data_IF_344329542125
#
_entry.id   IF_344329542125
#
_cell.length_a   1.000
_cell.length_b   1.000
_cell.length_c   1.000
_cell.angle_alpha   90.00
_cell.angle_beta   90.00
_cell.angle_gamma   90.00
#
_symmetry.space_group_name_H-M   'P 1'
#
loop_
_entity.id
_entity.type
_entity.pdbx_description
1 polymer ?
#
# COMPACT_ATOMS: atom_id res chain seq x y z
N UNK A 1 -43.07 56.81 0.23
CA UNK A 1 -44.00 55.69 1.20
C UNK A 1 -43.76 54.54 -0.40
N UNK A 2 -42.80 53.37 0.08
CA UNK A 2 -42.31 52.70 -1.00
C UNK A 2 -42.39 51.68 0.33
N UNK A 3 -42.89 50.56 0.21
CA UNK A 3 -42.57 49.43 0.85
C UNK A 3 -42.08 48.01 -0.35
N UNK A 4 -41.28 47.13 0.30
CA UNK A 4 -40.19 46.87 -0.23
C UNK A 4 -41.03 44.72 -0.52
N UNK A 5 -39.48 44.43 -1.27
CA UNK A 5 -39.38 43.03 -1.24
C UNK A 5 -40.47 42.11 -1.71
N UNK A 6 -38.91 41.57 -3.28
CA UNK A 6 -39.31 40.16 -3.83
C UNK A 6 -37.92 39.38 -4.45
N UNK A 7 -37.48 38.85 -3.38
CA UNK A 7 -36.58 37.53 -3.35
C UNK A 7 -36.75 36.80 -4.26
N UNK A 8 -36.41 36.53 -5.28
CA UNK A 8 -36.46 35.31 -6.14
C UNK A 8 -35.24 34.21 -5.57
N UNK A 9 -35.84 32.82 -5.35
CA UNK A 9 -34.64 31.94 -4.88
C UNK A 9 -34.24 31.12 -6.03
N UNK A 10 -32.98 31.30 -6.64
CA UNK A 10 -32.01 30.51 -7.48
C UNK A 10 -31.93 29.15 -7.07
N UNK A 11 -32.70 28.31 -7.56
CA UNK A 11 -32.35 27.14 -7.17
C UNK A 11 -30.91 26.50 -7.82
N UNK A 12 -30.08 26.17 -6.89
CA UNK A 12 -28.88 25.56 -7.17
C UNK A 12 -29.36 24.11 -7.41
N UNK A 13 -29.42 23.64 -8.71
CA UNK A 13 -29.65 22.34 -8.94
C UNK A 13 -28.10 21.71 -8.76
N UNK A 14 -27.29 21.56 -7.71
CA UNK A 14 -26.25 20.72 -7.80
C UNK A 14 -26.93 19.33 -8.55
N UNK A 15 -26.11 19.37 -9.87
CA UNK A 15 -25.98 18.06 -10.46
C UNK A 15 -24.88 17.63 -9.69
N UNK A 16 -25.02 16.41 -8.85
CA UNK A 16 -24.15 15.22 -8.50
C UNK A 16 -23.98 15.02 -9.64
N UNK A 17 -22.30 15.02 -10.06
CA UNK A 17 -22.15 14.35 -11.50
C UNK A 17 -22.31 12.87 -10.71
N UNK A 18 -22.19 12.04 -11.71
CA UNK A 18 -22.06 10.62 -11.06
C UNK A 18 -20.72 10.24 -10.81
N UNK A 19 -20.72 9.52 -9.92
CA UNK A 19 -19.02 9.02 -9.50
C UNK A 19 -18.77 8.27 -9.91
N UNK A 20 -17.86 8.16 -11.58
CA UNK A 20 -17.46 7.10 -11.98
C UNK A 20 -16.96 6.36 -10.63
N UNK A 21 -17.38 5.07 -10.23
CA UNK A 21 -16.68 3.91 -9.56
C UNK A 21 -15.65 3.60 -10.60
N UNK A 22 -14.28 4.32 -10.87
CA UNK A 22 -13.83 3.18 -11.60
C UNK A 22 -12.27 2.67 -10.54
N UNK A 23 -11.85 2.10 -11.24
CA UNK A 23 -10.76 0.93 -10.03
C UNK A 23 -9.67 1.71 -9.91
N UNK A 24 -10.06 2.77 -9.06
CA UNK A 24 -8.70 3.59 -8.69
C UNK A 24 -8.24 3.23 -7.80
N UNK A 25 -6.95 2.67 -7.86
CA UNK A 25 -6.14 1.70 -7.30
C UNK A 25 -5.62 2.43 -5.98
N UNK A 26 -5.26 4.21 -6.30
CA UNK A 26 -5.16 4.88 -5.37
C UNK A 26 -5.92 6.01 -5.03
N UNK A 27 -7.51 5.76 -4.44
CA UNK A 27 -8.32 7.37 -3.98
C UNK A 27 -7.41 8.75 -3.65
N UNK A 28 -8.09 9.48 -4.45
CA UNK A 28 -7.28 10.79 -4.13
C UNK A 28 -6.01 10.99 -4.29
N UNK A 29 -5.06 10.10 -5.03
CA UNK A 29 -3.89 9.79 -5.25
C UNK A 29 -3.44 10.87 -6.69
N UNK A 30 -2.58 10.77 -6.61
CA UNK A 30 -2.17 11.33 -8.33
C UNK A 30 -0.65 9.67 -9.06
N UNK A 31 -0.70 10.10 -10.27
CA UNK A 31 0.39 9.51 -10.90
C UNK A 31 1.69 9.99 -10.32
N UNK A 32 2.72 9.22 -10.02
CA UNK A 32 4.13 9.07 -9.76
C UNK A 32 4.62 9.46 -10.88
N UNK A 33 5.80 10.39 -10.72
CA UNK A 33 6.66 10.46 -11.93
C UNK A 33 7.48 9.11 -12.85
N UNK A 34 7.41 8.94 -13.61
CA UNK A 34 8.35 7.52 -14.21
C UNK A 34 9.60 7.78 -13.42
N UNK A 35 9.46 6.30 -13.23
CA UNK A 35 11.15 6.07 -12.28
C UNK A 35 11.34 6.54 -10.92
N UNK A 36 10.37 7.27 -10.15
CA UNK A 36 10.33 7.80 -9.18
C UNK A 36 10.23 7.03 -8.09
N UNK A 37 9.95 5.71 -7.79
CA UNK A 37 9.10 4.60 -6.92
C UNK A 37 9.97 3.16 -7.34
N UNK A 38 11.11 3.36 -8.02
CA UNK A 38 11.96 2.08 -8.44
C UNK A 38 12.27 0.63 -6.83
N UNK A 39 11.46 0.63 -5.58
CA UNK A 39 11.64 -0.16 -4.94
C UNK A 39 9.98 -0.87 -4.85
N UNK A 40 9.35 0.16 -5.57
CA UNK A 40 7.76 -0.54 -6.13
C UNK A 40 7.89 -1.51 -6.80
N UNK A 41 7.22 -3.12 -5.93
CA UNK A 41 7.24 -4.12 -6.84
C UNK A 41 5.83 -4.49 -7.20
N UNK A 42 5.62 -5.21 -8.34
CA UNK A 42 4.36 -6.05 -8.62
C UNK A 42 4.94 -7.24 -8.52
N UNK A 43 3.90 -8.03 -7.49
CA UNK A 43 3.68 -9.31 -7.41
C UNK A 43 2.72 -10.10 -8.14
N UNK A 44 3.40 -11.00 -9.21
CA UNK A 44 2.19 -11.87 -10.68
C UNK A 44 2.38 -12.70 -10.26
N UNK A 45 1.39 -13.71 -10.25
CA UNK A 45 0.97 -15.11 -10.54
C UNK A 45 0.16 -15.35 -11.76
N UNK A 46 0.33 -14.86 -13.19
CA UNK A 46 -0.42 -14.69 -14.25
C UNK A 46 -1.42 -13.63 -14.91
N UNK A 47 -1.23 -12.53 -12.95
CA UNK A 47 -1.58 -10.91 -13.03
C UNK A 47 -1.28 -10.69 -12.29
N UNK A 48 -1.21 -9.10 -12.09
CA UNK A 48 -0.53 -8.75 -10.80
C UNK A 48 -2.14 -8.65 -9.78
N UNK A 49 -1.41 -9.09 -8.47
CA UNK A 49 -2.35 -9.32 -7.51
C UNK A 49 -2.25 -8.07 -6.30
N UNK A 50 -0.53 -8.37 -5.61
CA UNK A 50 -0.05 -7.52 -4.92
C UNK A 50 1.08 -6.44 -5.44
N UNK A 51 1.35 -5.83 -4.58
CA UNK A 51 2.32 -5.10 -4.43
C UNK A 51 3.87 -5.70 -3.47
N UNK A 52 4.65 -4.91 -3.72
CA UNK A 52 5.70 -5.29 -2.75
C UNK A 52 6.80 -4.15 -2.66
N UNK A 53 7.71 -4.41 -1.57
CA UNK A 53 9.33 -3.32 -1.61
C UNK A 53 10.20 -4.02 -1.32
N UNK A 54 11.18 -3.86 -2.39
CA UNK A 54 12.48 -3.74 -2.74
C UNK A 54 13.50 -3.42 -1.48
N UNK A 55 13.69 -4.24 -0.69
CA UNK A 55 14.78 -3.78 0.80
C UNK A 55 15.79 -4.29 0.51
N UNK A 56 16.61 -4.99 -0.59
CA UNK A 56 17.75 -5.01 -0.72
C UNK A 56 17.95 -5.92 -2.02
N UNK A 57 19.15 -6.05 -2.53
CA UNK A 57 19.70 -6.87 -3.64
C UNK A 57 18.97 -8.01 -4.18
N UNK A 58 18.28 -8.77 -2.92
CA UNK A 58 17.87 -10.20 -3.24
C UNK A 58 16.34 -10.52 -2.82
N UNK A 59 15.77 -9.62 -1.75
CA UNK A 59 14.96 -9.01 -0.57
C UNK A 59 13.51 -8.38 -0.88
N UNK A 60 12.56 -8.91 -1.60
CA UNK A 60 11.66 -8.28 -1.58
C UNK A 60 10.61 -8.68 -0.18
N UNK A 61 9.67 -7.85 0.60
CA UNK A 61 8.87 -7.42 1.41
C UNK A 61 7.91 -7.35 1.18
N UNK A 62 6.38 -7.97 1.56
CA UNK A 62 5.18 -7.80 0.72
C UNK A 62 4.62 -8.55 2.04
N UNK A 63 3.24 -8.47 2.21
CA UNK A 63 1.82 -8.86 3.00
C UNK A 63 2.20 -10.59 3.32
N UNK A 64 1.89 -10.86 4.26
CA UNK A 64 1.52 -12.79 4.35
C UNK A 64 0.54 -13.04 3.90
N UNK A 65 -0.88 -11.86 4.02
CA UNK A 65 -1.82 -12.34 2.49
C UNK A 65 -1.61 -12.47 1.83
N UNK A 66 -0.73 -11.73 1.31
CA UNK A 66 -0.34 -12.25 -0.45
C UNK A 66 0.16 -13.58 -0.72
N UNK A 67 0.16 -14.25 0.20
CA UNK A 67 0.92 -15.25 -0.70
C UNK A 67 0.87 -16.38 -1.46
N UNK A 68 1.34 -17.06 -2.29
CA UNK A 68 0.93 -17.72 -3.23
C UNK A 68 1.70 -18.70 -3.37
N UNK A 69 1.97 -19.76 -3.97
CA UNK A 69 2.41 -20.81 -4.01
C UNK A 69 3.86 -20.37 -5.09
N UNK A 70 3.64 -19.93 -6.00
CA UNK A 70 4.70 -19.00 -7.27
C UNK A 70 4.15 -17.41 -7.29
N UNK A 71 4.99 -16.93 -6.89
CA UNK A 71 5.65 -15.64 -7.22
C UNK A 71 6.27 -15.29 -8.26
N UNK A 72 6.10 -14.44 -9.25
CA UNK A 72 7.29 -13.33 -10.14
C UNK A 72 6.84 -11.99 -9.97
N UNK A 73 8.10 -11.22 -10.02
CA UNK A 73 8.24 -10.50 -8.98
C UNK A 73 8.92 -9.32 -10.61
N UNK A 74 7.93 -8.18 -10.12
CA UNK A 74 8.47 -7.29 -11.45
C UNK A 74 8.72 -6.32 -10.98
N UNK A 75 9.59 -5.59 -11.61
CA UNK A 75 10.33 -4.53 -10.54
C UNK A 75 10.63 -3.37 -12.19
N UNK A 76 10.80 -1.74 -11.70
CA UNK A 76 10.67 -0.99 -12.72
C UNK A 76 9.96 -0.64 -13.71
N UNK A 77 8.64 -0.76 -13.14
CA UNK A 77 7.75 -0.53 -13.91
C UNK A 77 7.12 0.51 -13.73
N UNK A 78 6.36 1.32 -14.94
CA UNK A 78 5.14 2.51 -14.30
C UNK A 78 4.21 2.56 -14.82
N UNK A 79 4.00 1.74 -15.74
CA UNK A 79 2.65 1.19 -16.53
C UNK A 79 2.64 -0.16 -16.80
N UNK A 80 1.94 -1.11 -15.74
CA UNK A 80 1.66 -2.44 -15.77
C UNK A 80 1.10 -3.05 -16.76
N UNK A 81 0.32 -2.28 -17.52
CA UNK A 81 -0.41 -2.58 -18.50
C UNK A 81 0.37 -2.89 -20.05
N UNK A 82 1.32 -1.63 -20.31
CA UNK A 82 2.22 -2.25 -21.00
C UNK A 82 3.73 -2.45 -20.78
N UNK A 83 4.41 -2.89 -21.87
CA UNK A 83 5.70 -3.44 -21.85
C UNK A 83 6.77 -2.44 -21.69
N UNK A 84 7.46 -1.80 -21.19
CA UNK A 84 8.47 -0.64 -21.19
C UNK A 84 9.70 -1.32 -21.14
N UNK A 85 10.63 -0.85 -21.53
CA UNK A 85 12.06 -1.30 -21.72
C UNK A 85 13.14 -1.60 -19.98
N UNK A 86 12.26 -0.94 -19.14
CA UNK A 86 12.65 -0.97 -17.44
C UNK A 86 12.36 -2.21 -17.00
N UNK A 87 11.24 -2.91 -17.56
CA UNK A 87 11.03 -4.50 -17.04
C UNK A 87 12.22 -5.30 -16.63
N UNK A 88 11.95 -5.88 -14.91
CA UNK A 88 12.69 -6.72 -14.72
C UNK A 88 11.72 -8.03 -13.98
N UNK A 89 11.91 -9.22 -14.69
CA UNK A 89 10.94 -10.25 -14.21
C UNK A 89 11.58 -10.79 -13.68
N UNK A 90 11.79 -10.83 -12.45
CA UNK A 90 12.54 -11.95 -11.78
C UNK A 90 11.72 -12.82 -10.59
N UNK A 91 12.14 -14.24 -10.95
CA UNK A 91 10.72 -15.29 -10.25
C UNK A 91 11.85 -15.57 -8.74
N UNK A 92 10.02 -16.26 -7.62
CA UNK A 92 11.20 -16.07 -6.42
C UNK A 92 11.88 -17.54 -6.30
N UNK A 93 12.91 -17.26 -5.34
CA UNK A 93 13.57 -18.59 -4.92
C UNK A 93 12.72 -19.50 -3.59
N UNK A 94 12.51 -18.08 -2.77
CA UNK A 94 11.79 -18.69 -1.42
C UNK A 94 10.60 -17.42 -1.41
N UNK A 95 9.65 -18.21 -0.43
CA UNK A 95 8.87 -17.26 0.17
C UNK A 95 8.64 -17.55 1.27
N UNK A 96 8.43 -16.69 2.18
CA UNK A 96 8.53 -16.77 3.54
C UNK A 96 8.10 -16.13 4.26
N UNK A 97 6.71 -16.53 4.74
CA UNK A 97 5.22 -16.25 6.01
C UNK A 97 5.99 -15.80 7.37
N UNK A 98 5.99 -15.14 7.93
CA UNK A 98 5.95 -14.13 9.63
C UNK A 98 4.99 -15.74 9.87
N UNK A 99 6.27 -16.36 11.04
CA UNK A 99 5.59 -17.78 11.45
C UNK A 99 4.40 -17.63 12.30
N UNK A 100 4.25 -16.73 13.02
CA UNK A 100 3.11 -16.06 13.57
C UNK A 100 2.07 -15.65 12.77
N UNK A 101 2.05 -15.38 11.57
CA UNK A 101 0.58 -14.87 10.78
C UNK A 101 -0.28 -15.48 11.35
N UNK A 102 -1.22 -14.89 11.62
CA UNK A 102 -2.75 -14.81 11.79
C UNK A 102 -3.85 -14.35 10.70
N UNK A 103 -4.28 -15.70 9.94
CA UNK A 103 -5.19 -15.19 8.86
C UNK A 103 -7.01 -14.51 9.50
N UNK A 104 -6.96 -14.42 10.73
CA UNK A 104 -8.07 -13.93 11.41
C UNK A 104 -8.07 -13.02 11.71
N UNK A 105 -7.13 -12.62 12.31
CA UNK A 105 -6.99 -10.91 12.80
C UNK A 105 -5.83 -10.34 12.06
N UNK A 106 -4.88 -10.86 10.84
CA UNK A 106 -4.15 -10.21 10.04
C UNK A 106 -3.01 -9.88 10.77
N UNK A 107 -2.75 -9.88 12.41
CA UNK A 107 -1.63 -10.15 13.35
C UNK A 107 -0.28 -10.40 12.58
N UNK A 108 1.00 -10.08 12.65
CA UNK A 108 2.25 -10.39 11.95
C UNK A 108 2.00 -10.78 10.06
N UNK A 109 1.21 -9.45 9.53
CA UNK A 109 1.12 -9.48 8.18
C UNK A 109 1.78 -9.05 7.63
N UNK A 110 3.27 -10.08 7.70
CA UNK A 110 4.62 -9.90 6.57
C UNK A 110 4.89 -11.21 6.14
N UNK A 111 5.18 -10.90 5.04
CA UNK A 111 6.45 -11.76 4.39
C UNK A 111 7.62 -11.68 3.73
N UNK A 112 8.51 -12.33 3.36
CA UNK A 112 9.83 -12.01 2.46
C UNK A 112 9.85 -12.46 1.35
N UNK A 113 10.40 -12.62 0.21
CA UNK A 113 10.34 -13.32 -0.80
C UNK A 113 11.99 -13.25 -1.42
N UNK A 114 12.67 -13.99 -1.23
CA UNK A 114 14.11 -14.07 -1.98
C UNK A 114 14.21 -14.26 -3.22
N UNK A 115 15.08 -13.50 -3.88
CA UNK A 115 15.13 -13.14 -5.69
C UNK A 115 15.52 -14.38 -6.19
N UNK A 116 16.16 -14.49 -7.25
CA UNK A 116 15.99 -15.85 -7.63
C UNK A 116 17.69 -14.93 -8.71
N UNK A 117 17.57 -14.12 -8.37
CA UNK A 117 18.75 -12.98 -8.93
C UNK A 117 18.31 -11.68 -8.82
N UNK A 118 19.74 -10.82 -8.77
CA UNK A 118 19.89 -9.35 -8.28
C UNK A 118 18.80 -8.05 -9.02
N UNK A 119 18.49 -7.02 -8.49
CA UNK A 119 17.58 -6.34 -9.46
C UNK A 119 18.98 -4.80 -8.98
N UNK A 120 18.48 -3.83 -10.60
CA UNK A 120 20.07 -3.16 -10.87
C UNK A 120 19.41 -1.07 -10.39
N UNK A 121 18.47 -1.58 -9.90
CA UNK A 121 17.98 -0.29 -9.71
C UNK A 121 17.27 0.06 -8.25
N UNK A 122 17.25 1.12 -6.94
CA UNK A 122 16.43 0.98 -6.01
C UNK A 122 16.44 2.87 -5.89
N UNK A 123 15.37 3.14 -5.42
CA UNK A 123 14.96 4.49 -4.36
C UNK A 123 13.70 5.56 -4.28
N UNK A 124 13.04 6.00 -2.79
CA UNK A 124 11.85 6.59 -2.80
C UNK A 124 11.09 7.36 -3.18
N UNK A 125 9.73 7.42 -2.22
CA UNK A 125 8.70 8.61 -2.18
C UNK A 125 8.48 8.76 -0.89
N UNK A 126 7.43 9.64 -0.45
CA UNK A 126 7.20 10.66 0.68
C UNK A 126 5.42 10.53 0.73
N UNK A 127 5.44 10.20 2.07
CA UNK A 127 3.68 10.50 2.65
C UNK A 127 4.03 10.33 4.05
N UNK A 128 2.74 11.49 4.73
CA UNK A 128 2.33 11.61 6.31
C UNK A 128 2.21 10.44 6.97
N UNK A 129 3.00 9.76 8.50
CA UNK A 129 2.50 8.69 9.16
C UNK A 129 1.39 9.71 9.91
N UNK A 130 0.37 8.53 10.51
CA UNK A 130 -0.17 8.90 11.77
C UNK A 130 -0.07 8.34 12.74
N UNK A 131 -0.42 9.47 13.61
CA UNK A 131 -0.09 8.81 15.73
C UNK A 131 -0.79 7.57 15.71
N UNK A 132 -0.22 6.47 16.70
CA UNK A 132 -0.40 5.25 16.70
C UNK A 132 -1.96 5.30 17.53
N UNK A 133 -2.27 6.49 18.32
CA UNK A 133 -3.34 6.48 19.42
C UNK A 133 -4.24 6.28 18.71
N UNK A 134 -4.26 7.57 17.50
CA UNK A 134 -5.47 7.62 16.88
C UNK A 134 -6.24 6.46 15.50
N UNK A 135 -5.02 6.05 14.69
CA UNK A 135 -5.48 4.94 14.49
C UNK A 135 -5.94 3.56 15.48
N UNK A 136 -5.17 2.91 16.60
CA UNK A 136 -6.22 2.80 18.07
C UNK A 136 -7.65 2.98 18.31
N UNK A 137 -7.63 4.24 18.33
CA UNK A 137 -9.01 5.36 18.46
C UNK A 137 -10.10 4.64 17.30
N UNK A 138 -10.04 4.50 16.19
CA UNK A 138 -10.04 4.35 14.62
C UNK A 138 -10.72 2.71 14.46
N UNK A 139 -9.64 1.53 15.06
CA UNK A 139 -10.10 0.60 15.06
C UNK A 139 -9.89 -0.25 16.63
N UNK A 140 -10.59 0.02 17.27
CA UNK A 140 -11.06 -0.69 18.63
C UNK A 140 -10.90 -2.13 18.41
N UNK A 141 -10.00 -2.74 19.11
CA UNK A 141 -9.66 -4.05 19.36
C UNK A 141 -9.00 -4.84 18.29
N UNK A 142 -8.85 -3.98 17.36
CA UNK A 142 -8.52 -4.41 15.85
C UNK A 142 -6.80 -4.10 15.15
N UNK A 143 -6.65 -3.05 16.15
CA UNK A 143 -5.37 -2.17 16.00
C UNK A 143 -4.49 -3.17 16.53
N UNK A 144 -2.86 -3.78 16.29
CA UNK A 144 -2.19 -3.94 16.78
C UNK A 144 -1.15 -3.12 17.01
N UNK A 145 0.00 -3.10 18.05
CA UNK A 145 1.14 -2.68 18.12
C UNK A 145 2.23 -3.17 17.45
N UNK A 146 1.81 -4.35 16.57
CA UNK A 146 2.08 -4.36 15.13
C UNK A 146 1.83 -4.03 14.08
N UNK A 147 0.88 -2.53 14.10
CA UNK A 147 0.48 -1.88 13.01
C UNK A 147 0.98 -0.50 12.59
N UNK A 148 0.56 0.17 11.69
CA UNK A 148 1.20 1.74 11.44
C UNK A 148 -0.61 1.96 10.06
N UNK A 149 -0.84 2.85 10.92
CA UNK A 149 -1.63 3.83 9.90
C UNK A 149 -1.25 5.26 8.79
N UNK A 150 -1.88 5.37 8.00
CA UNK A 150 -0.88 6.38 7.35
C UNK A 150 -2.69 6.81 6.43
N UNK A 151 -2.68 8.14 5.93
CA UNK A 151 -3.66 8.57 5.08
C UNK A 151 -4.57 9.71 5.67
N UNK A 152 -5.62 10.49 5.30
CA UNK A 152 -5.97 11.63 6.62
C UNK A 152 -7.72 10.99 6.72
N UNK A 153 -7.67 11.45 8.02
CA UNK A 153 -9.37 11.16 8.85
C UNK A 153 -10.59 11.50 8.40
N UNK A 154 -10.53 12.82 7.42
CA UNK A 154 -11.55 13.14 6.78
C UNK A 154 -11.60 12.46 5.33
N UNK A 155 -11.08 11.60 5.04
CA UNK A 155 -11.42 10.53 3.65
C UNK A 155 -10.44 11.19 2.64
N UNK A 156 -10.82 10.99 1.83
CA UNK A 156 -9.99 11.66 0.50
C UNK A 156 -9.35 11.18 -0.10
N UNK A 157 -8.12 9.95 0.69
CA UNK A 157 -7.05 9.75 0.05
C UNK A 157 -6.94 8.23 0.75
N UNK A 158 -6.64 7.03 0.20
CA UNK A 158 -6.00 5.78 0.68
C UNK A 158 -5.51 4.85 -0.16
N UNK A 159 -4.59 4.34 0.37
CA UNK A 159 -4.38 2.91 -0.76
C UNK A 159 -5.41 1.92 -0.53
N UNK A 160 -5.70 1.51 -1.89
CA UNK A 160 -6.95 0.90 -2.46
C UNK A 160 -6.83 -0.43 -3.27
N UNK A 161 -7.68 -0.80 -4.07
CA UNK A 161 -7.59 -2.21 -4.76
C UNK A 161 -6.44 -2.14 -5.27
N UNK A 162 -5.18 -3.46 -5.61
CA UNK A 162 -3.69 -3.89 -5.27
C UNK A 162 -3.04 -3.55 -5.28
N UNK A 163 -3.00 -2.28 -4.26
CA UNK A 163 -1.69 -1.90 -3.66
C UNK A 163 -1.44 -2.88 -2.01
N UNK A 164 -2.39 -3.95 -1.16
CA UNK A 164 -1.72 -4.86 -0.59
C UNK A 164 -0.26 -5.40 -0.77
N UNK A 165 0.41 -4.89 0.08
CA UNK A 165 1.59 -5.78 0.07
C UNK A 165 2.77 -4.61 -0.57
N UNK A 166 2.19 -3.57 -0.79
CA UNK A 166 3.15 -2.47 -1.37
C UNK A 166 3.76 -1.45 -0.25
N UNK A 167 4.66 -0.99 -0.25
CA UNK A 167 5.29 0.38 0.88
C UNK A 167 4.28 1.09 0.96
N UNK A 168 4.49 1.67 2.46
CA UNK A 168 4.38 3.07 3.01
C UNK A 168 5.89 3.34 3.42
N UNK A 169 6.70 4.58 2.85
CA UNK A 169 7.75 4.71 3.22
C UNK A 169 7.81 5.93 3.31
N UNK A 170 8.78 6.46 4.16
CA UNK A 170 8.82 7.99 5.72
C UNK A 170 10.42 8.12 5.12
N UNK A 171 11.20 9.59 4.70
CA UNK A 171 12.61 9.50 4.98
C UNK A 171 13.17 8.91 4.19
N UNK A 172 12.74 8.11 3.03
CA UNK A 172 13.38 7.05 2.84
C UNK A 172 13.89 5.65 3.29
N UNK A 173 13.02 5.16 4.15
CA UNK A 173 12.69 4.06 4.86
C UNK A 173 11.53 3.80 5.34
N UNK A 174 11.14 2.18 4.79
CA UNK A 174 10.31 1.40 4.21
C UNK A 174 9.87 1.81 5.95
N UNK A 175 8.26 2.23 6.45
CA UNK A 175 7.93 2.33 7.65
C UNK A 175 6.60 1.22 7.48
N UNK A 176 6.00 0.78 6.43
CA UNK A 176 4.79 0.14 6.41
C UNK A 176 4.61 -0.83 4.97
N UNK A 177 4.19 -1.71 5.37
CA UNK A 177 3.72 -2.81 4.06
C UNK A 177 2.28 -2.89 4.26
N UNK A 178 1.40 -2.68 2.89
CA UNK A 178 0.02 -2.45 2.94
C UNK A 178 -0.72 -3.55 2.94
N UNK A 179 -1.53 -3.48 4.18
CA UNK A 179 -2.39 -4.50 4.89
C UNK A 179 -3.57 -4.46 4.71
N UNK A 180 -4.43 -3.84 5.26
CA UNK A 180 -5.80 -3.78 5.37
C UNK A 180 -6.77 -2.60 5.51
N UNK A 181 -8.01 -1.79 5.14
CA UNK A 181 -8.80 -1.11 5.66
C UNK A 181 -10.21 -1.75 5.25
N UNK A 182 -11.17 -0.87 5.62
CA UNK A 182 -12.50 -1.30 5.12
C UNK A 182 -13.02 -0.66 3.93
N UNK A 183 -13.22 0.56 3.69
CA UNK A 183 -13.47 1.18 2.74
C UNK A 183 -12.26 2.37 2.20
N UNK A 184 -12.00 2.43 0.34
CA UNK A 184 -11.15 3.23 0.46
C UNK A 184 -11.79 4.53 0.50
N UNK A 185 -10.59 5.74 0.69
CA UNK A 185 -10.63 6.73 1.68
C UNK A 185 -11.70 6.86 2.33
N UNK A 186 -12.18 6.18 3.71
CA UNK A 186 -13.37 6.44 4.28
C UNK A 186 -13.25 7.09 5.06
N UNK A 187 -14.45 8.05 5.60
CA UNK A 187 -13.88 8.81 6.85
C UNK A 187 -13.72 8.08 8.01
N UNK A 188 -12.77 9.15 8.54
CA UNK A 188 -12.30 8.14 10.26
C UNK A 188 -11.82 6.87 10.32
N UNK A 189 -11.46 6.44 8.79
CA UNK A 189 -10.79 5.02 8.77
C UNK A 189 -9.71 4.93 8.00
N UNK A 190 -8.02 5.02 8.39
CA UNK A 190 -7.54 5.09 7.68
C UNK A 190 -6.27 3.77 7.13
N UNK A 191 -5.89 3.70 6.11
CA UNK A 191 -5.02 2.27 5.65
C UNK A 191 -4.03 1.91 7.08
N UNK A 192 -4.23 0.44 6.71
CA UNK A 192 -3.45 -0.29 8.05
C UNK A 192 -2.47 -0.80 7.34
N UNK A 193 -1.05 -0.91 7.59
CA UNK A 193 -0.07 -1.18 7.27
C UNK A 193 0.83 -2.12 8.41
N UNK A 194 1.49 -3.52 7.98
CA UNK A 194 2.48 -3.80 9.00
C UNK A 194 3.45 -2.93 9.18
N UNK A 195 3.51 -2.87 10.35
CA UNK A 195 4.48 -1.83 11.13
C UNK A 195 6.30 -2.44 10.78
N UNK A 196 6.98 -2.62 9.64
CA UNK A 196 8.47 -2.91 9.44
C UNK A 196 9.22 -3.00 10.55
N UNK A 197 8.92 -2.11 11.15
CA UNK A 197 9.97 -1.59 12.26
C UNK A 197 10.10 -2.74 13.64
N UNK A 198 8.77 -3.21 13.85
CA UNK A 198 8.89 -4.26 14.74
C UNK A 198 9.28 -5.26 14.17
N UNK A 199 9.48 -5.73 13.01
CA UNK A 199 9.86 -7.26 12.33
C UNK A 199 11.40 -6.89 12.02
N UNK A 200 12.32 -6.18 12.30
CA UNK A 200 13.91 -6.15 11.74
C UNK A 200 14.38 -7.37 12.54
N UNK A 201 14.32 -7.61 13.70
CA UNK A 201 14.92 -9.06 14.13
C UNK A 201 14.45 -9.99 13.30
N UNK A 202 13.35 -10.62 13.02
CA UNK A 202 12.70 -11.46 12.15
C UNK A 202 13.41 -11.32 10.94
N UNK A 203 13.57 -10.02 10.00
CA UNK A 203 14.27 -9.73 8.52
C UNK A 203 15.52 -10.18 8.81
N UNK A 204 16.10 -9.59 9.42
CA UNK A 204 17.46 -9.87 9.49
C UNK A 204 17.93 -11.22 9.73
N UNK A 205 17.41 -11.93 10.96
CA UNK A 205 17.61 -13.42 10.76
C UNK A 205 17.08 -14.10 9.58
N UNK A 206 15.95 -14.05 8.64
CA UNK A 206 15.68 -14.49 7.77
C UNK A 206 16.50 -13.98 7.02
N UNK A 207 17.08 -12.94 6.58
CA UNK A 207 17.94 -12.55 5.40
C UNK A 207 19.20 -13.37 5.69
N UNK A 208 20.06 -13.59 6.85
CA UNK A 208 21.12 -14.26 7.53
C UNK A 208 20.87 -15.40 7.33
N UNK A 209 19.96 -15.91 7.41
CA UNK A 209 19.99 -17.74 7.18
C UNK A 209 19.41 -18.53 6.04
N UNK A 210 19.53 -17.87 4.47
CA UNK A 210 18.79 -18.32 3.83
C UNK A 210 19.95 -17.40 2.17
#
# INVERSE_FOLDING_TARGET
>A
SWSPIGLTPHLIVSVAAPVEESDEKVVGGYECTAHSVPYQVSLNAGYHFCGGSLISSQWVVSAAHCYKSRIQVRLGEHNIEQNEVTEQWIDSAKLIKHPNYDSYTLDNDIMLIKLNSFPTKLQCLRQPIIDHRICENAYPHLFTENMVCSGFMHGGASSCQGDSGGPLVCNGQLQGVVSWGYECAQEGHPSVYARVCQYNIWISDIMSSN
#
